data_IF_081536385915
#
_entry.id   IF_081536385915
#
_cell.length_a   1.000
_cell.length_b   1.000
_cell.length_c   1.000
_cell.angle_alpha   90.00
_cell.angle_beta   90.00
_cell.angle_gamma   90.00
#
_symmetry.space_group_name_H-M   'P 1'
#
loop_
_entity.id
_entity.type
_entity.pdbx_description
1 polymer ?
#
# COMPACT_ATOMS: atom_id res chain seq x y z
N UNK A 1 -3.33 29.88 -2.53
CA UNK A 1 -2.33 30.84 -1.59
C UNK A 1 -2.94 31.95 -1.08
N UNK A 2 -4.33 32.33 -2.08
CA UNK A 2 -5.29 33.23 -1.08
C UNK A 2 -5.64 33.30 0.18
N UNK A 3 -6.76 31.75 1.22
CA UNK A 3 -6.22 31.39 2.26
C UNK A 3 -5.04 30.56 3.39
N UNK A 4 -4.22 30.46 2.41
CA UNK A 4 -3.05 29.29 3.29
C UNK A 4 -1.90 30.05 3.37
N UNK A 5 -1.58 31.05 2.14
CA UNK A 5 -0.23 31.35 1.74
C UNK A 5 0.82 30.88 0.76
N UNK A 6 1.58 31.63 1.05
CA UNK A 6 2.79 30.28 -0.10
C UNK A 6 2.93 29.34 0.33
N UNK A 7 3.08 28.26 0.03
CA UNK A 7 3.15 26.66 0.69
C UNK A 7 4.04 26.00 -0.54
N UNK A 8 5.12 25.39 0.04
CA UNK A 8 6.35 24.57 -0.76
C UNK A 8 5.85 23.26 -0.40
N UNK A 9 5.35 21.97 -0.86
CA UNK A 9 4.67 20.97 -0.75
C UNK A 9 5.82 20.29 -0.81
N UNK A 10 7.08 20.07 -1.09
CA UNK A 10 8.42 19.90 -1.63
C UNK A 10 8.63 19.86 -0.41
N UNK A 11 8.72 20.22 0.69
CA UNK A 11 9.71 20.76 2.24
C UNK A 11 8.28 20.42 3.45
N UNK A 12 6.86 20.25 3.15
CA UNK A 12 6.43 19.79 4.48
C UNK A 12 4.99 19.78 4.13
N UNK A 13 4.46 18.97 4.83
CA UNK A 13 3.27 18.84 4.88
C UNK A 13 1.96 19.68 5.31
N UNK A 14 1.35 20.00 3.78
CA UNK A 14 -0.15 21.21 4.43
C UNK A 14 -0.55 20.06 5.42
N UNK A 15 -1.05 20.86 6.70
CA UNK A 15 -2.02 20.43 7.89
C UNK A 15 -3.64 20.82 7.22
N UNK A 16 -4.38 20.08 7.40
CA UNK A 16 -6.18 20.96 6.66
C UNK A 16 -6.68 19.61 7.71
N UNK A 17 -7.98 20.26 7.53
CA UNK A 17 -9.21 19.43 8.01
C UNK A 17 -10.30 19.63 7.45
N UNK A 18 -11.75 18.94 7.78
CA UNK A 18 -12.85 19.29 7.12
C UNK A 18 -13.53 20.38 7.26
N UNK A 19 -13.34 21.05 8.48
CA UNK A 19 -13.58 22.58 8.71
C UNK A 19 -12.88 23.81 7.95
N UNK A 20 -11.83 23.46 7.09
CA UNK A 20 -11.12 24.64 6.40
C UNK A 20 -12.02 25.12 5.54
N UNK A 21 -11.39 26.72 5.46
CA UNK A 21 -12.29 27.06 3.93
C UNK A 21 -12.35 26.62 2.57
N UNK A 22 -11.25 26.05 2.32
CA UNK A 22 -11.14 25.70 1.52
C UNK A 22 -11.63 24.42 0.77
N UNK A 23 -11.60 23.31 1.86
CA UNK A 23 -12.35 22.13 2.39
C UNK A 23 -13.76 22.29 1.59
N UNK A 24 -14.32 23.29 2.60
CA UNK A 24 -16.13 23.89 2.51
C UNK A 24 -16.52 24.36 1.03
N UNK A 25 -15.13 25.27 0.54
CA UNK A 25 -15.53 25.73 -0.82
C UNK A 25 -15.47 24.48 -1.64
N UNK A 26 -14.56 23.86 -1.33
CA UNK A 26 -14.80 22.46 -2.45
C UNK A 26 -16.23 22.22 -2.69
N UNK A 27 -16.59 21.39 -1.32
CA UNK A 27 -17.39 20.80 -1.42
C UNK A 27 -18.82 21.57 -1.78
N UNK A 28 -19.22 22.70 -1.21
CA UNK A 28 -19.94 23.61 -2.08
C UNK A 28 -20.12 23.33 -3.75
N UNK A 29 -18.73 24.01 -4.35
CA UNK A 29 -18.12 23.81 -5.69
C UNK A 29 -18.72 22.55 -6.06
N UNK A 30 -18.65 21.65 -5.66
CA UNK A 30 -18.88 19.92 -6.31
C UNK A 30 -20.32 20.16 -5.94
N UNK A 31 -21.00 20.11 -5.30
CA UNK A 31 -22.37 20.11 -5.07
C UNK A 31 -22.86 20.55 -6.23
N UNK A 32 -22.85 21.79 -6.64
CA UNK A 32 -23.33 22.11 -7.61
C UNK A 32 -22.67 21.87 -8.85
N UNK A 33 -21.54 21.46 -9.05
CA UNK A 33 -21.22 20.61 -10.21
C UNK A 33 -21.46 19.21 -10.58
N UNK A 34 -21.69 18.74 -9.63
CA UNK A 34 -22.36 17.31 -9.82
C UNK A 34 -23.36 17.44 -9.88
N UNK A 35 -24.32 18.17 -9.09
CA UNK A 35 -26.20 18.65 -9.72
C UNK A 35 -26.18 18.43 -11.20
N UNK A 36 -24.89 19.13 -11.72
CA UNK A 36 -25.40 19.75 -13.53
C UNK A 36 -25.10 18.51 -14.23
N UNK A 37 -24.52 17.31 -13.72
CA UNK A 37 -24.07 16.11 -14.77
C UNK A 37 -24.81 15.07 -14.18
N UNK A 38 -24.79 14.65 -12.75
CA UNK A 38 -25.26 13.74 -12.36
C UNK A 38 -26.48 13.60 -13.17
N UNK A 39 -26.91 11.74 -13.58
CA UNK A 39 -27.72 10.83 -13.78
C UNK A 39 -28.27 9.90 -12.46
N UNK A 40 -29.53 9.58 -12.77
CA UNK A 40 -29.72 8.18 -12.00
C UNK A 40 -28.74 6.85 -11.84
N UNK A 41 -28.11 6.75 -11.05
CA UNK A 41 -27.48 5.37 -11.04
C UNK A 41 -26.00 5.36 -10.79
N UNK A 42 -25.81 6.90 -11.35
CA UNK A 42 -24.33 7.14 -11.51
C UNK A 42 -23.35 6.94 -10.18
N UNK A 43 -22.11 6.92 -10.13
CA UNK A 43 -21.64 6.68 -9.23
C UNK A 43 -21.15 7.74 -7.67
N UNK A 44 -20.93 8.49 -6.81
CA UNK A 44 -19.87 9.09 -6.21
C UNK A 44 -18.85 8.38 -5.47
N UNK A 45 -18.19 9.06 -6.04
CA UNK A 45 -16.64 8.11 -5.48
C UNK A 45 -16.06 9.04 -4.51
N UNK A 46 -16.30 8.70 -3.19
CA UNK A 46 -15.75 9.49 -2.26
C UNK A 46 -14.88 9.17 -1.72
N UNK A 47 -13.51 9.90 -2.50
CA UNK A 47 -12.39 9.15 -2.17
C UNK A 47 -11.34 9.93 -0.70
N UNK A 48 -12.28 11.14 0.01
CA UNK A 48 -12.17 11.59 0.84
C UNK A 48 -12.66 11.36 2.38
N UNK A 49 -13.71 9.77 2.12
CA UNK A 49 -14.34 9.36 2.75
C UNK A 49 -15.41 10.58 3.05
N UNK A 50 -15.69 10.68 4.69
CA UNK A 50 -16.82 12.01 5.36
C UNK A 50 -15.96 13.13 4.87
N UNK A 51 -15.19 13.50 4.62
CA UNK A 51 -14.72 14.76 3.54
C UNK A 51 -15.54 15.42 2.65
N UNK A 52 -15.77 14.35 1.71
CA UNK A 52 -16.67 14.38 0.83
C UNK A 52 -18.14 14.12 1.20
N UNK A 53 -18.72 13.68 2.71
CA UNK A 53 -20.15 13.21 3.11
C UNK A 53 -20.96 14.40 2.35
N UNK A 54 -20.94 15.12 2.33
CA UNK A 54 -21.92 16.77 1.91
C UNK A 54 -22.57 16.92 0.60
N UNK A 55 -21.69 15.85 -0.25
CA UNK A 55 -21.70 16.15 -1.64
C UNK A 55 -22.72 14.56 -2.19
N UNK A 56 -22.52 13.74 -1.49
CA UNK A 56 -23.48 12.55 -1.86
C UNK A 56 -24.96 12.69 -1.17
N UNK A 57 -24.08 13.48 0.03
CA UNK A 57 -25.95 13.45 0.89
C UNK A 57 -26.75 14.80 0.04
N UNK A 58 -26.44 15.56 -0.36
CA UNK A 58 -27.18 16.47 -1.61
C UNK A 58 -27.12 15.58 -2.71
N UNK A 59 -27.14 14.22 -3.23
CA UNK A 59 -27.11 13.66 -4.33
C UNK A 59 -27.72 12.50 -4.19
N UNK A 60 -28.65 12.02 -3.68
CA UNK A 60 -29.43 11.22 -2.98
C UNK A 60 -29.46 9.75 -4.10
N UNK A 61 -29.65 10.57 -5.55
CA UNK A 61 -30.08 9.56 -6.61
C UNK A 61 -28.74 8.55 -7.21
N UNK A 62 -27.16 9.36 -6.57
CA UNK A 62 -26.19 8.31 -7.03
C UNK A 62 -26.16 7.30 -5.85
N UNK A 63 -25.41 6.56 -6.66
CA UNK A 63 -24.72 5.49 -5.82
C UNK A 63 -22.98 5.76 -5.03
N UNK A 64 -23.41 5.71 -3.70
CA UNK A 64 -22.14 6.66 -2.99
C UNK A 64 -20.90 5.15 -2.52
N UNK A 65 -19.75 5.27 -2.90
CA UNK A 65 -18.65 4.29 -2.40
C UNK A 65 -17.36 5.03 -2.28
N UNK A 66 -16.91 4.38 -0.99
CA UNK A 66 -15.83 5.09 -0.72
C UNK A 66 -14.38 4.25 -1.07
N UNK A 67 -13.50 4.41 -2.07
CA UNK A 67 -12.51 3.50 -2.77
C UNK A 67 -11.31 3.75 -1.87
N UNK A 68 -10.85 3.20 -2.08
CA UNK A 68 -9.21 3.04 -2.04
C UNK A 68 -9.21 3.34 -0.71
N UNK A 69 -9.97 3.27 1.03
CA UNK A 69 -9.62 3.33 1.82
C UNK A 69 -8.49 2.69 2.69
N UNK A 70 -7.70 3.82 2.74
CA UNK A 70 -5.89 3.27 3.41
C UNK A 70 -5.66 3.85 5.01
N UNK A 71 -6.59 4.82 5.55
CA UNK A 71 -6.81 5.61 6.88
C UNK A 71 -7.85 4.99 7.48
N UNK A 72 -7.65 4.96 8.98
CA UNK A 72 -8.33 4.44 9.98
C UNK A 72 -9.13 5.48 10.51
N UNK A 73 -10.17 6.09 9.53
CA UNK A 73 -11.60 6.86 9.88
C UNK A 73 -12.66 5.80 9.41
N UNK A 74 -13.29 6.39 10.13
CA UNK A 74 -15.27 6.19 10.10
C UNK A 74 -15.38 5.96 8.37
N UNK A 75 -15.57 4.93 7.87
CA UNK A 75 -16.36 5.20 6.86
C UNK A 75 -18.15 5.53 6.94
N UNK A 76 -18.00 6.54 5.65
CA UNK A 76 -19.38 6.87 5.42
C UNK A 76 -20.47 6.99 4.23
N UNK A 77 -19.98 6.03 3.51
CA UNK A 77 -21.16 5.43 2.23
C UNK A 77 -21.53 3.91 2.61
N UNK A 78 -22.23 3.69 2.09
CA UNK A 78 -22.93 2.27 2.17
C UNK A 78 -21.79 1.17 1.64
N UNK A 79 -20.95 1.62 0.45
CA UNK A 79 -20.11 0.78 0.12
C UNK A 79 -18.75 0.93 0.44
N UNK A 80 -17.98 0.18 0.67
CA UNK A 80 -16.56 0.59 1.01
C UNK A 80 -15.52 -0.35 0.50
N UNK A 81 -14.56 0.46 -0.40
CA UNK A 81 -13.16 -0.77 -0.79
C UNK A 81 -11.93 -0.13 -0.16
N UNK A 82 -11.51 -1.26 0.45
CA UNK A 82 -10.37 -1.06 1.04
C UNK A 82 -8.80 -1.32 0.30
N UNK A 83 -7.77 -0.77 0.59
CA UNK A 83 -6.55 -1.18 -0.07
C UNK A 83 -6.19 -2.59 0.44
N UNK A 84 -6.43 -2.77 1.25
CA UNK A 84 -5.82 -4.32 2.16
C UNK A 84 -6.63 -5.17 3.06
N UNK A 85 -6.98 -6.58 3.21
CA UNK A 85 -7.47 -7.08 4.46
C UNK A 85 -7.34 -6.38 5.80
N UNK A 86 -5.93 -6.17 6.04
CA UNK A 86 -5.26 -5.42 6.85
C UNK A 86 -6.18 -4.16 7.50
N UNK A 87 -6.28 -3.11 6.30
CA UNK A 87 -6.69 -1.66 6.87
C UNK A 87 -8.15 -1.92 7.12
N UNK A 88 -8.75 -3.00 6.34
CA UNK A 88 -10.19 -3.32 6.76
C UNK A 88 -10.81 -3.52 8.08
N UNK A 89 -9.62 -5.31 8.47
CA UNK A 89 -9.94 -5.59 9.69
C UNK A 89 -9.39 -4.62 11.08
N UNK A 90 -8.75 -3.89 10.35
CA UNK A 90 -8.39 -2.67 11.42
C UNK A 90 -9.34 -1.30 11.73
N UNK A 91 -9.94 -1.25 10.53
CA UNK A 91 -11.27 -0.24 10.45
C UNK A 91 -12.42 -0.78 11.53
N UNK A 92 -12.30 -2.36 10.91
CA UNK A 92 -13.63 -2.62 11.63
C UNK A 92 -13.75 -2.89 13.18
N UNK A 93 -12.17 -3.02 13.17
CA UNK A 93 -11.61 -3.48 14.93
C UNK A 93 -11.71 -1.93 15.73
N UNK A 94 -11.34 -0.95 15.42
CA UNK A 94 -10.94 0.41 15.46
C UNK A 94 -12.29 0.82 16.09
N UNK A 95 -13.89 0.61 15.16
CA UNK A 95 -15.03 1.36 15.01
C UNK A 95 -15.82 0.44 15.12
N UNK A 96 -15.41 -0.70 15.78
CA UNK A 96 -16.74 -2.00 16.45
C UNK A 96 -18.09 -2.27 15.25
N UNK A 97 -17.57 -2.07 13.86
CA UNK A 97 -18.49 -2.26 12.94
C UNK A 97 -18.09 -4.12 12.61
N UNK A 98 -19.52 -4.68 12.16
CA UNK A 98 -19.60 -5.70 11.46
C UNK A 98 -19.60 -5.15 9.73
N UNK A 99 -18.71 -6.48 9.35
CA UNK A 99 -18.72 -6.91 8.07
C UNK A 99 -20.10 -6.40 6.85
N UNK A 100 -19.90 -5.85 5.76
CA UNK A 100 -21.18 -5.66 5.18
C UNK A 100 -20.51 -6.26 3.77
N UNK A 101 -21.86 -7.43 3.05
CA UNK A 101 -21.75 -7.91 1.65
C UNK A 101 -21.06 -7.59 0.81
N UNK A 102 -20.95 -6.26 0.60
CA UNK A 102 -20.59 -5.46 -0.41
C UNK A 102 -19.24 -4.88 -0.11
N UNK A 103 -18.77 -4.98 1.10
CA UNK A 103 -17.38 -3.65 0.91
C UNK A 103 -16.41 -4.86 0.64
N UNK A 104 -15.68 -4.18 -0.36
CA UNK A 104 -14.54 -5.10 -1.21
C UNK A 104 -12.77 -4.72 -0.62
N UNK A 105 -12.26 -5.76 -0.71
CA UNK A 105 -10.65 -5.56 -0.93
C UNK A 105 -10.20 -5.27 -2.15
N UNK A 106 -9.96 -4.19 -2.94
CA UNK A 106 -9.37 -4.02 -4.19
C UNK A 106 -7.93 -3.08 -4.11
N UNK A 107 -7.07 -3.72 -4.16
CA UNK A 107 -5.67 -3.34 -3.72
C UNK A 107 -5.23 -1.97 -5.30
N UNK A 108 -4.16 -0.85 -4.17
CA UNK A 108 -3.81 0.13 -4.96
C UNK A 108 -3.01 -0.37 -6.45
N UNK A 109 -2.95 0.87 -7.38
CA UNK A 109 -2.26 0.19 -8.99
C UNK A 109 -1.71 0.91 -9.16
N UNK A 110 -1.11 0.63 -10.36
CA UNK A 110 0.20 1.35 -11.28
C UNK A 110 0.37 0.90 -12.44
N UNK A 111 0.46 1.77 -13.51
CA UNK A 111 0.55 1.87 -15.01
C UNK A 111 2.19 1.19 -15.08
N UNK A 112 2.21 -0.16 -15.69
CA UNK A 112 3.13 -0.88 -15.82
C UNK A 112 3.96 0.11 -16.93
N UNK A 113 4.07 0.54 -17.82
CA UNK A 113 4.54 1.65 -18.44
C UNK A 113 5.44 2.64 -17.94
N UNK A 114 4.84 2.86 -16.50
CA UNK A 114 5.73 3.63 -15.39
C UNK A 114 7.16 3.07 -15.07
N UNK A 115 6.92 1.88 -15.49
CA UNK A 115 8.45 1.29 -14.82
C UNK A 115 9.18 0.54 -15.61
N UNK A 116 10.87 0.60 -15.43
CA UNK A 116 11.69 0.62 -15.96
C UNK A 116 12.04 -1.46 -15.65
N UNK A 117 12.08 -2.16 -15.75
CA UNK A 117 12.58 -3.44 -15.34
C UNK A 117 14.22 -3.90 -15.16
N UNK A 118 14.66 -3.42 -14.55
CA UNK A 118 16.51 -4.46 -14.52
C UNK A 118 16.90 -5.45 -13.55
N UNK A 119 17.34 -5.97 -14.56
CA UNK A 119 17.89 -7.58 -13.89
C UNK A 119 19.42 -7.20 -13.17
N UNK A 120 19.89 -6.54 -13.71
CA UNK A 120 21.55 -6.25 -12.66
C UNK A 120 21.40 -5.01 -12.16
N UNK A 121 21.04 -4.89 -10.89
CA UNK A 121 21.05 -3.84 -9.83
C UNK A 121 22.67 -3.29 -9.68
N UNK A 122 22.63 -2.11 -8.57
CA UNK A 122 23.47 -1.34 -8.20
C UNK A 122 24.01 -1.95 -6.90
N UNK A 123 25.04 -1.39 -6.51
CA UNK A 123 25.46 -2.21 -5.00
C UNK A 123 24.91 -0.85 -4.26
N UNK A 124 23.73 -0.85 -3.75
CA UNK A 124 23.09 -0.08 -2.40
C UNK A 124 21.14 -0.55 -2.28
N UNK A 125 21.32 -0.26 -0.90
CA UNK A 125 19.96 -0.17 -0.42
C UNK A 125 19.09 1.22 -0.73
N UNK A 126 18.04 0.43 -0.54
CA UNK A 126 17.07 2.10 -0.91
C UNK A 126 15.68 2.43 -0.07
N UNK A 127 15.71 3.31 0.29
CA UNK A 127 14.84 3.76 1.34
C UNK A 127 13.69 4.93 0.96
N UNK A 128 13.00 4.87 0.32
CA UNK A 128 11.42 5.95 -0.34
C UNK A 128 10.88 6.08 0.79
N UNK A 129 10.50 7.46 1.10
CA UNK A 129 9.45 7.82 1.78
C UNK A 129 10.06 9.20 3.05
N UNK A 130 8.76 9.53 3.46
CA UNK A 130 9.05 10.62 4.63
C UNK A 130 10.13 9.85 5.75
N UNK A 131 10.77 10.39 5.86
CA UNK A 131 12.18 10.65 7.04
C UNK A 131 11.61 10.55 8.58
N UNK A 132 10.49 9.61 9.12
CA UNK A 132 9.79 9.87 10.25
C UNK A 132 10.08 8.57 10.62
N UNK A 133 10.25 8.59 12.07
CA UNK A 133 10.24 7.26 13.03
C UNK A 133 9.68 6.29 12.83
N UNK A 134 8.60 6.65 12.72
CA UNK A 134 7.24 5.89 12.30
C UNK A 134 7.34 4.67 11.09
N UNK A 135 8.20 5.70 10.09
CA UNK A 135 8.76 4.54 8.55
C UNK A 135 9.93 3.92 9.04
N UNK A 136 10.47 3.81 9.75
CA UNK A 136 11.07 3.04 10.28
C UNK A 136 12.76 3.24 9.86
N UNK A 137 13.20 4.49 9.41
CA UNK A 137 14.49 5.05 8.35
C UNK A 137 15.85 4.66 9.88
N UNK A 138 15.71 5.03 11.35
CA UNK A 138 16.66 4.72 11.89
C UNK A 138 17.16 3.04 11.96
N UNK A 139 16.06 1.68 11.65
CA UNK A 139 16.40 0.99 10.99
C UNK A 139 16.98 0.19 9.92
N UNK A 140 16.78 0.90 8.98
CA UNK A 140 17.38 1.11 7.77
C UNK A 140 18.62 1.42 7.79
N UNK A 141 19.47 2.52 8.61
CA UNK A 141 20.14 3.01 8.43
C UNK A 141 21.17 2.17 9.43
N UNK A 142 20.74 1.61 11.16
CA UNK A 142 21.30 0.61 11.66
C UNK A 142 21.19 -1.03 10.78
N UNK A 143 20.74 -1.12 10.16
CA UNK A 143 21.02 -2.91 9.39
C UNK A 143 22.07 -2.38 8.14
N UNK A 144 21.70 -1.41 7.69
CA UNK A 144 22.79 -1.31 6.20
C UNK A 144 24.33 -1.05 6.58
N UNK A 145 24.15 -0.20 8.33
CA UNK A 145 25.77 -0.11 8.90
C UNK A 145 26.54 -1.50 9.35
N UNK A 146 25.72 -1.86 9.81
CA UNK A 146 25.94 -3.56 10.13
C UNK A 146 26.42 -4.35 9.45
N UNK A 147 26.04 -4.26 8.28
CA UNK A 147 26.70 -5.09 6.58
C UNK A 147 27.58 -4.64 6.00
N UNK A 148 27.80 -2.71 6.54
CA UNK A 148 28.64 -2.50 5.64
C UNK A 148 28.08 -1.96 4.01
N UNK A 149 26.76 -2.09 4.16
CA UNK A 149 26.32 -1.70 3.17
C UNK A 149 25.88 0.03 2.89
N UNK A 150 26.04 0.33 1.54
CA UNK A 150 25.21 1.77 1.11
C UNK A 150 23.61 1.87 1.10
N UNK A 151 23.21 2.99 1.78
CA UNK A 151 21.80 3.23 1.91
C UNK A 151 21.66 4.43 0.99
N UNK A 152 20.89 4.45 -0.04
CA UNK A 152 20.24 5.74 -0.33
C UNK A 152 19.00 6.43 0.06
N UNK A 153 18.69 7.36 0.58
CA UNK A 153 17.72 7.95 1.41
C UNK A 153 16.97 8.76 0.41
N UNK A 154 15.72 8.79 0.05
CA UNK A 154 14.85 9.73 -0.56
C UNK A 154 13.40 10.02 -0.14
N UNK A 155 13.49 11.36 0.29
CA UNK A 155 11.92 11.65 0.82
C UNK A 155 12.23 12.84 1.23
N UNK A 156 10.94 13.41 2.06
CA UNK A 156 10.86 14.38 2.84
C UNK A 156 11.29 14.30 4.32
N UNK A 157 11.92 15.13 5.07
CA UNK A 157 12.05 15.27 6.19
C UNK A 157 13.50 15.56 6.61
N UNK A 158 14.05 15.70 7.83
CA UNK A 158 15.37 15.78 8.40
C UNK A 158 16.15 14.86 9.02
N UNK A 159 16.95 13.94 7.74
CA UNK A 159 17.63 13.32 7.86
C UNK A 159 18.92 13.17 9.37
N UNK A 160 19.65 14.30 9.31
CA UNK A 160 20.33 14.39 10.30
C UNK A 160 19.98 13.95 12.00
N UNK A 161 18.45 14.56 11.90
CA UNK A 161 17.88 14.68 13.51
C UNK A 161 17.58 13.22 13.51
N UNK A 162 17.11 12.30 12.36
CA UNK A 162 16.54 10.95 12.58
C UNK A 162 17.93 10.18 12.67
N UNK A 163 18.95 10.81 12.88
CA UNK A 163 20.39 9.94 12.60
C UNK A 163 21.18 10.00 13.80
N UNK A 164 20.51 11.04 15.00
CA UNK A 164 20.99 11.49 15.71
C UNK A 164 21.84 12.77 15.85
N UNK A 165 21.87 13.58 14.83
CA UNK A 165 22.58 14.84 14.47
C UNK A 165 23.55 14.81 13.36
N UNK A 166 23.97 13.65 12.92
CA UNK A 166 24.66 13.67 11.73
C UNK A 166 24.66 12.07 11.05
N UNK A 167 24.19 12.44 9.50
CA UNK A 167 24.16 11.32 8.62
C UNK A 167 25.44 10.79 8.65
N UNK A 168 25.54 9.42 8.64
CA UNK A 168 26.52 8.18 8.74
C UNK A 168 26.99 7.82 7.02
N UNK A 169 28.68 8.03 6.84
CA UNK A 169 29.09 8.05 5.57
C UNK A 169 28.68 6.87 4.98
N UNK A 170 27.81 5.50 5.60
CA UNK A 170 27.80 4.71 4.41
C UNK A 170 25.94 5.49 4.33
N UNK A 171 25.53 6.30 4.12
CA UNK A 171 24.02 7.01 4.28
C UNK A 171 24.53 8.33 2.78
N UNK A 172 23.58 8.30 2.14
CA UNK A 172 24.00 9.56 0.70
C UNK A 172 21.99 9.65 0.67
N UNK A 173 21.88 10.83 1.52
CA UNK A 173 21.37 11.22 1.50
C UNK A 173 20.32 11.94 0.23
N UNK A 174 19.03 11.46 -0.69
CA UNK A 174 19.22 12.47 -2.10
C UNK A 174 17.75 13.49 -1.91
N UNK A 175 17.42 13.70 -1.12
CA UNK A 175 15.86 14.29 -0.49
C UNK A 175 14.76 13.72 -1.27
N UNK A 176 13.68 14.98 -1.86
CA UNK A 176 12.71 14.82 -2.24
C UNK A 176 13.20 14.59 -3.61
N UNK A 177 12.33 13.60 -4.41
CA UNK A 177 12.26 13.00 -5.87
C UNK A 177 11.14 12.79 -6.56
N UNK A 178 11.60 13.52 -7.75
CA UNK A 178 10.56 13.49 -8.81
C UNK A 178 10.63 12.03 -8.72
N UNK A 179 9.08 11.84 -9.60
CA UNK A 179 8.81 10.30 -9.93
C UNK A 179 9.45 9.58 -10.82
N UNK A 180 10.42 10.50 -11.95
CA UNK A 180 11.17 9.90 -13.05
C UNK A 180 12.67 9.60 -11.73
N UNK A 181 13.23 10.35 -11.59
CA UNK A 181 14.18 10.20 -10.47
C UNK A 181 13.96 8.94 -9.77
N UNK A 182 12.62 8.95 -8.68
CA UNK A 182 12.79 7.53 -7.96
C UNK A 182 12.47 6.37 -8.33
N UNK A 183 11.97 6.10 -9.75
CA UNK A 183 11.62 5.01 -10.85
C UNK A 183 13.53 4.61 -11.01
N UNK A 184 13.87 5.65 -11.69
CA UNK A 184 15.73 5.06 -11.77
C UNK A 184 16.38 4.57 -10.58
N UNK A 185 16.06 5.34 -9.45
CA UNK A 185 16.71 4.85 -8.11
C UNK A 185 16.02 3.38 -7.79
N UNK A 186 14.86 3.38 -7.97
CA UNK A 186 14.02 2.02 -7.44
C UNK A 186 14.58 0.81 -8.62
N UNK A 187 14.86 1.11 -9.98
CA UNK A 187 15.10 0.02 -10.42
C UNK A 187 16.37 -1.01 -10.55
N UNK A 188 17.48 0.17 -10.08
CA UNK A 188 19.02 0.02 -9.66
C UNK A 188 19.44 -0.52 -8.34
N UNK A 189 17.91 -0.43 -7.46
CA UNK A 189 18.10 -0.66 -6.08
C UNK A 189 18.93 -1.96 -6.23
N UNK A 190 19.65 -2.41 -4.92
CA UNK A 190 20.32 -3.89 -4.55
C UNK A 190 18.34 -4.51 -4.15
N UNK A 191 17.73 -3.32 -3.10
CA UNK A 191 16.65 -3.74 -2.46
C UNK A 191 15.88 -2.44 -2.40
N UNK A 192 14.81 -2.20 -2.19
CA UNK A 192 14.50 -1.56 -1.54
C UNK A 192 13.92 -2.17 0.23
N UNK A 193 14.01 -0.80 0.89
CA UNK A 193 14.01 -0.96 2.72
C UNK A 193 12.91 -0.85 2.95
N UNK A 194 12.02 -1.24 3.62
CA UNK A 194 10.39 -0.56 4.59
C UNK A 194 9.96 -0.86 5.77
N UNK A 195 10.95 -0.74 6.72
CA UNK A 195 10.88 -1.43 8.26
C UNK A 195 9.61 -0.29 8.67
N UNK A 196 8.88 -0.16 8.44
CA UNK A 196 7.82 0.27 8.93
C UNK A 196 6.67 0.34 10.31
N UNK A 197 7.01 0.44 11.26
CA UNK A 197 6.74 0.17 12.56
C UNK A 197 5.08 0.93 12.92
N UNK A 198 4.47 1.15 11.61
CA UNK A 198 2.95 0.93 11.88
C UNK A 198 2.41 0.24 11.04
N UNK A 199 0.81 -0.30 10.90
CA UNK A 199 0.29 -0.94 10.46
C UNK A 199 -0.09 -0.05 8.73
N UNK A 200 1.01 -0.40 7.85
CA UNK A 200 0.88 -0.11 6.94
C UNK A 200 -0.25 -0.12 6.10
N UNK A 201 -1.28 0.59 5.38
CA UNK A 201 -2.42 0.01 4.62
C UNK A 201 -1.96 -0.80 3.57
N UNK A 202 -1.22 -0.40 2.65
CA UNK A 202 -1.00 -0.90 1.11
C UNK A 202 0.82 -1.60 0.94
N UNK A 203 1.61 0.03 1.43
CA UNK A 203 2.76 0.04 1.32
C UNK A 203 2.87 0.12 -0.17
N UNK A 204 2.47 0.70 -1.37
CA UNK A 204 2.38 1.17 -2.11
C UNK A 204 4.27 1.52 -3.20
N UNK A 205 4.87 1.67 -1.64
CA UNK A 205 6.43 1.84 -2.53
C UNK A 205 7.02 0.69 -2.91
N UNK A 206 6.79 -0.46 -1.93
CA UNK A 206 7.21 -1.96 -2.15
C UNK A 206 6.76 -1.96 -4.01
N UNK A 207 5.07 -1.98 -3.77
CA UNK A 207 5.03 -2.21 -5.17
C UNK A 207 5.81 -1.82 -6.85
N UNK A 208 5.63 -0.15 -6.30
CA UNK A 208 6.60 0.31 -7.64
C UNK A 208 7.70 -0.59 -7.32
N UNK A 209 8.40 -0.44 -6.29
CA UNK A 209 10.20 -1.34 -6.78
C UNK A 209 9.67 -2.62 -7.06
N UNK A 210 8.70 -3.37 -6.70
CA UNK A 210 8.39 -4.68 -7.21
C UNK A 210 8.19 -4.45 -9.03
N UNK A 211 7.36 -3.66 -9.66
CA UNK A 211 7.65 -3.08 -11.11
C UNK A 211 8.67 -2.76 -11.57
N UNK A 212 9.60 -2.43 -10.81
CA UNK A 212 10.97 -2.76 -11.31
C UNK A 212 12.03 -3.51 -11.29
N UNK A 213 11.29 -5.34 -10.58
CA UNK A 213 12.07 -6.25 -10.31
C UNK A 213 12.98 -5.70 -9.05
N UNK A 214 12.71 -4.99 -8.22
CA UNK A 214 13.42 -4.48 -7.07
C UNK A 214 13.09 -5.09 -6.24
N UNK A 215 13.44 -6.17 -5.25
CA UNK A 215 12.98 -7.13 -4.31
C UNK A 215 13.03 -6.10 -3.41
N UNK A 216 12.26 -6.60 -1.68
CA UNK A 216 11.74 -5.60 -0.75
C UNK A 216 11.98 -6.24 0.59
N UNK A 217 12.26 -5.91 0.94
CA UNK A 217 12.70 -5.90 2.64
C UNK A 217 11.96 -4.87 3.70
N UNK A 218 10.51 -5.99 3.97
CA UNK A 218 9.81 -5.09 5.28
C UNK A 218 9.50 -5.79 6.31
N UNK A 219 8.57 -4.77 7.31
CA UNK A 219 8.11 -5.35 8.44
C UNK A 219 6.55 -6.26 8.09
N UNK A 220 6.53 -7.21 9.05
CA UNK A 220 5.97 -8.85 8.32
C UNK A 220 4.29 -8.14 9.38
N UNK A 221 3.79 -7.04 8.76
CA UNK A 221 2.61 -6.80 9.17
C UNK A 221 1.55 -5.72 8.36
N UNK A 222 0.64 -5.57 8.48
CA UNK A 222 0.20 -4.80 7.52
C UNK A 222 -0.08 -5.07 6.21
N UNK A 223 -0.48 -4.08 5.03
CA UNK A 223 -0.60 -4.43 3.81
C UNK A 223 1.02 -5.34 3.22
N UNK A 224 1.95 -5.17 4.01
CA UNK A 224 3.11 -5.70 3.58
C UNK A 224 3.06 -7.62 3.78
N UNK A 225 2.23 -7.61 4.38
CA UNK A 225 1.63 -9.16 4.78
C UNK A 225 1.29 -9.49 4.06
N UNK A 226 0.21 -8.71 2.94
CA UNK A 226 -0.45 -9.58 1.92
C UNK A 226 0.32 -9.23 0.64
N UNK A 227 1.25 -8.32 0.34
CA UNK A 227 1.90 -7.57 -0.69
C UNK A 227 3.57 -7.97 -0.98
N UNK A 228 3.77 -8.25 -0.17
CA UNK A 228 5.16 -8.95 -0.39
C UNK A 228 5.21 -10.09 0.10
N UNK A 229 5.88 -11.03 -1.10
CA UNK A 229 5.68 -12.45 -0.54
C UNK A 229 6.54 -13.28 -0.43
N UNK A 230 7.08 -13.75 0.89
CA UNK A 230 8.16 -13.61 1.67
C UNK A 230 9.04 -14.50 1.43
N UNK A 231 10.37 -14.90 0.87
CA UNK A 231 11.02 -15.59 0.06
C UNK A 231 10.75 -15.78 -1.32
N UNK A 232 10.19 -15.24 -2.14
CA UNK A 232 9.86 -14.61 -3.66
C UNK A 232 9.57 -13.17 -3.95
N UNK A 233 8.98 -12.45 -3.40
CA UNK A 233 9.03 -10.74 -3.68
C UNK A 233 9.69 -10.04 -3.07
N UNK A 234 10.85 -10.80 -1.94
CA UNK A 234 11.44 -9.92 -0.88
C UNK A 234 10.75 -11.05 0.40
N UNK A 235 11.69 -10.18 1.72
CA UNK A 235 11.32 -10.50 2.91
C UNK A 235 10.62 -10.02 3.78
N UNK A 236 10.14 -10.98 4.56
CA UNK A 236 9.58 -9.72 5.78
C UNK A 236 10.36 -10.25 6.99
N UNK A 237 10.40 -9.47 7.72
CA UNK A 237 11.13 -9.18 9.16
C UNK A 237 10.30 -8.93 10.32
N UNK A 238 10.89 -9.37 11.52
CA UNK A 238 10.12 -8.76 12.89
C UNK A 238 11.20 -8.09 13.83
N UNK A 239 12.57 -8.59 13.73
CA UNK A 239 13.68 -8.32 14.46
C UNK A 239 14.92 -8.39 14.03
N UNK A 240 15.90 -7.24 14.25
CA UNK A 240 17.40 -6.57 13.01
C UNK A 240 17.68 -7.99 12.86
N UNK A 241 17.95 -9.22 13.64
CA UNK A 241 18.54 -10.38 12.90
C UNK A 241 18.08 -10.86 11.19
N UNK A 242 16.96 -10.55 11.42
CA UNK A 242 15.91 -11.33 10.41
C UNK A 242 16.55 -10.08 8.88
N UNK A 243 16.35 -8.59 9.97
CA UNK A 243 16.87 -7.32 8.59
C UNK A 243 18.33 -8.07 8.03
N UNK A 244 19.11 -7.73 9.05
CA UNK A 244 20.45 -8.44 8.65
C UNK A 244 20.57 -9.41 7.75
N UNK A 245 19.83 -10.45 8.11
CA UNK A 245 20.20 -11.53 7.24
C UNK A 245 19.46 -11.68 5.95
N UNK A 246 17.97 -10.62 5.95
CA UNK A 246 17.50 -10.42 4.38
C UNK A 246 18.57 -9.79 3.84
N UNK A 247 19.30 -8.62 4.06
CA UNK A 247 19.98 -7.96 3.71
C UNK A 247 21.37 -8.61 2.80
N UNK A 248 21.85 -9.83 3.62
CA UNK A 248 23.02 -10.77 2.98
C UNK A 248 22.37 -11.68 2.25
N UNK A 249 21.14 -11.87 2.24
CA UNK A 249 20.59 -13.06 0.94
C UNK A 249 19.83 -12.31 0.14
N UNK A 250 19.53 -11.22 -0.02
CA UNK A 250 18.30 -10.42 -1.21
C UNK A 250 19.11 -11.24 -2.73
N UNK A 251 19.82 -11.16 -2.75
CA UNK A 251 20.35 -11.80 -4.31
C UNK A 251 19.88 -13.25 -4.64
N UNK A 252 18.98 -13.85 -3.59
CA UNK A 252 18.36 -15.25 -4.34
C UNK A 252 16.74 -14.64 -4.72
N UNK A 253 16.53 -13.55 -4.95
CA UNK A 253 14.86 -13.17 -5.09
C UNK A 253 15.82 -12.84 -6.43
N UNK A 254 14.51 -13.51 -7.27
CA UNK A 254 14.22 -13.24 -8.50
C UNK A 254 13.53 -12.11 -9.05
N UNK A 255 14.62 -10.94 -9.59
CA UNK A 255 13.85 -9.59 -10.34
C UNK A 255 12.58 -9.71 -11.24
N UNK A 256 13.04 -11.63 -11.54
CA UNK A 256 11.47 -11.29 -12.82
C UNK A 256 10.16 -11.63 -12.24
N UNK A 257 10.74 -12.56 -10.78
CA UNK A 257 9.36 -12.92 -10.03
C UNK A 257 8.62 -11.74 -9.41
N UNK A 258 9.42 -10.75 -9.06
CA UNK A 258 9.12 -9.61 -8.24
C UNK A 258 8.56 -8.80 -9.61
N UNK A 259 8.78 -9.21 -10.79
CA UNK A 259 8.00 -7.95 -11.87
C UNK A 259 6.25 -8.78 -11.93
N UNK A 260 6.61 -9.69 -12.05
CA UNK A 260 5.93 -11.06 -12.50
C UNK A 260 4.26 -10.69 -11.54
N UNK A 261 4.77 -10.81 -10.05
CA UNK A 261 4.21 -10.71 -9.32
C UNK A 261 3.22 -9.22 -9.27
N UNK A 262 4.04 -8.32 -9.18
CA UNK A 262 3.45 -6.69 -9.45
C UNK A 262 2.80 -6.63 -10.62
N UNK A 263 2.98 -6.75 -11.44
CA UNK A 263 2.61 -6.63 -13.02
C UNK A 263 0.71 -7.83 -12.72
N UNK A 264 0.76 -8.83 -12.33
CA UNK A 264 0.09 -9.81 -12.38
C UNK A 264 -1.12 -9.37 -11.39
N UNK A 265 -0.54 -8.81 -10.76
CA UNK A 265 -1.87 -8.37 -9.36
C UNK A 265 -2.23 -7.05 -8.81
N UNK A 266 -1.28 -5.73 -9.48
CA UNK A 266 -1.47 -4.48 -8.76
C UNK A 266 -1.55 -3.53 -10.59
N UNK A 267 -1.34 -4.28 -11.35
CA UNK A 267 -1.42 -3.34 -12.54
C UNK A 267 -2.65 -2.45 -12.88
N UNK A 268 -2.77 -1.68 -13.36
CA UNK A 268 -3.96 -0.56 -13.92
C UNK A 268 -4.75 -1.48 -14.43
N UNK A 269 -4.38 -2.36 -15.46
CA UNK A 269 -5.45 -3.40 -16.09
C UNK A 269 -5.73 -4.51 -15.33
N UNK A 270 -5.42 -4.94 -14.67
CA UNK A 270 -5.42 -5.78 -13.47
C UNK A 270 -6.88 -5.32 -12.67
N UNK A 271 -6.17 -4.06 -11.79
CA UNK A 271 -7.36 -3.83 -10.80
C UNK A 271 -8.28 -2.69 -11.29
N UNK A 272 -8.43 -2.36 -12.81
CA UNK A 272 -9.67 -1.58 -12.76
C UNK A 272 -10.19 -2.65 -13.34
N UNK A 273 -9.98 -3.81 -13.77
CA UNK A 273 -11.46 -5.23 -13.84
C UNK A 273 -11.60 -5.57 -12.62
N UNK A 274 -11.12 -5.28 -11.66
CA UNK A 274 -11.49 -5.74 -10.22
C UNK A 274 -12.91 -4.76 -10.00
N UNK A 275 -12.33 -3.08 -10.12
CA UNK A 275 -13.47 -2.24 -9.85
C UNK A 275 -14.43 -2.13 -10.98
N UNK A 276 -14.21 -2.72 -12.32
CA UNK A 276 -15.33 -2.60 -13.07
C UNK A 276 -16.37 -3.78 -12.83
N UNK A 277 -15.76 -5.17 -12.19
CA UNK A 277 -16.84 -5.75 -11.79
C UNK A 277 -17.55 -5.71 -10.48
N UNK A 278 -17.38 -4.99 -9.39
CA UNK A 278 -17.49 -4.56 -8.29
C UNK A 278 -18.80 -3.09 -8.32
N UNK A 279 -18.26 -2.20 -9.58
CA UNK A 279 -19.31 -1.40 -9.96
C UNK A 279 -20.48 -1.98 -10.13
N UNK A 280 -20.30 -3.21 -11.58
CA UNK A 280 -21.39 -3.69 -12.64
C UNK A 280 -22.06 -4.64 -11.07
N UNK A 281 -21.78 -5.54 -10.17
CA UNK A 281 -22.47 -5.66 -9.03
C UNK A 281 -22.92 -4.87 -8.37
N UNK A 282 -22.72 -3.81 -7.88
CA UNK A 282 -23.80 -2.42 -7.45
C UNK A 282 -24.27 -2.30 -7.99
N UNK A 283 -24.61 -1.74 -9.44
CA UNK A 283 -25.97 -2.01 -10.50
C UNK A 283 -26.73 -2.71 -10.34
N UNK A 284 -26.54 -4.03 -10.49
CA UNK A 284 -27.25 -5.00 -10.00
C UNK A 284 -28.21 -5.02 -8.67
N UNK A 285 -27.48 -4.88 -7.65
CA UNK A 285 -28.00 -4.46 -6.67
C UNK A 285 -29.17 -3.64 -6.49
N UNK A 286 -28.77 -2.55 -6.98
CA UNK A 286 -29.52 -1.17 -7.10
C UNK A 286 -31.13 -0.88 -7.91
N UNK A 287 -30.78 -1.89 -9.13
CA UNK A 287 -31.58 -2.18 -10.06
C UNK A 287 -32.76 -3.35 -9.53
N UNK A 288 -32.54 -3.98 -8.33
CA UNK A 288 -33.01 -5.31 -8.08
C UNK A 288 -32.51 -6.52 -8.71
N UNK A 289 -31.40 -6.72 -10.18
CA UNK A 289 -31.37 -8.01 -10.33
C UNK A 289 -30.26 -8.48 -10.18
N UNK A 290 -29.59 -8.22 -9.03
CA UNK A 290 -28.95 -8.47 -7.89
C UNK A 290 -28.90 -8.96 -6.74
N UNK A 291 -27.91 -9.30 -5.56
CA UNK A 291 -27.84 -9.18 -4.28
C UNK A 291 -27.20 -10.47 -4.19
N UNK A 292 -27.41 -10.83 -2.28
CA UNK A 292 -26.96 -12.00 -1.61
C UNK A 292 -27.82 -13.05 -2.27
N UNK A 293 -29.04 -13.20 -2.69
CA UNK A 293 -30.22 -14.20 -3.04
C UNK A 293 -30.35 -14.09 -4.83
N UNK A 294 -29.96 -13.80 -5.11
CA UNK A 294 -29.59 -13.56 -6.51
C UNK A 294 -28.89 -14.69 -7.28
N UNK A 295 -29.46 -15.47 -8.46
CA UNK A 295 -28.54 -16.71 -9.14
C UNK A 295 -27.35 -15.98 -9.82
N UNK A 296 -26.24 -16.54 -9.37
CA UNK A 296 -25.62 -16.16 -10.22
C UNK A 296 -24.52 -17.27 -10.57
N UNK A 297 -24.66 -17.62 -11.82
CA UNK A 297 -24.23 -18.98 -12.16
C UNK A 297 -22.07 -18.23 -12.43
N UNK A 298 -22.26 -17.33 -12.30
CA UNK A 298 -20.61 -16.99 -13.21
C UNK A 298 -19.91 -16.98 -11.55
N UNK A 299 -20.57 -17.21 -10.59
CA UNK A 299 -19.77 -17.61 -9.24
C UNK A 299 -19.63 -18.85 -8.69
N UNK A 300 -20.64 -19.72 -9.18
CA UNK A 300 -20.66 -20.93 -8.76
C UNK A 300 -19.22 -22.71 -8.59
N UNK A 301 -18.39 -21.46 -9.34
CA UNK A 301 -17.08 -22.41 -9.35
C UNK A 301 -16.21 -21.62 -8.33
N UNK A 302 -16.50 -20.70 -8.00
CA UNK A 302 -15.10 -19.93 -6.80
C UNK A 302 -14.27 -19.42 -7.75
N UNK A 303 -14.06 -19.46 -9.32
CA UNK A 303 -12.94 -18.45 -9.86
C UNK A 303 -13.25 -17.33 -9.63
N UNK A 304 -14.38 -16.32 -8.93
CA UNK A 304 -14.12 -15.47 -8.50
C UNK A 304 -13.25 -14.76 -7.53
N UNK A 305 -13.10 -15.82 -6.68
CA UNK A 305 -12.12 -15.27 -5.81
C UNK A 305 -10.49 -14.93 -6.19
N UNK A 306 -10.21 -15.62 -7.42
CA UNK A 306 -8.95 -15.27 -8.46
C UNK A 306 -8.96 -14.09 -8.53
N UNK A 307 -10.20 -13.07 -9.01
CA UNK A 307 -10.25 -11.86 -9.70
C UNK A 307 -10.13 -10.73 -8.47
N UNK A 308 -10.76 -11.39 -6.98
CA UNK A 308 -10.51 -10.34 -5.90
C UNK A 308 -9.41 -10.05 -5.56
N UNK A 309 -8.51 -10.90 -5.70
CA UNK A 309 -7.34 -11.39 -4.61
C UNK A 309 -6.25 -11.70 -5.35
N UNK A 310 -5.22 -10.96 -4.45
CA UNK A 310 -3.86 -11.37 -5.40
C UNK A 310 -3.31 -12.56 -6.06
N UNK A 311 -2.88 -12.84 -6.61
CA UNK A 311 -2.69 -14.03 -7.45
C UNK A 311 -1.30 -14.26 -7.65
N UNK A 312 -0.50 -14.96 -6.99
CA UNK A 312 1.03 -15.59 -7.62
C UNK A 312 0.90 -16.87 -8.11
N UNK A 313 2.00 -16.98 -8.70
CA UNK A 313 2.56 -18.78 -9.62
C UNK A 313 3.92 -18.32 -8.11
N UNK A 314 3.60 -19.45 -7.29
CA UNK A 314 4.43 -19.91 -6.15
C UNK A 314 5.27 -21.25 -7.47
N UNK A 315 5.93 -20.66 -7.96
CA UNK A 315 7.15 -21.36 -8.64
C UNK A 315 7.75 -22.82 -7.91
N UNK A 316 8.15 -22.14 -6.81
CA UNK A 316 8.57 -23.64 -6.06
C UNK A 316 8.24 -22.97 -4.32
N UNK A 317 7.91 -24.05 -3.69
CA UNK A 317 8.50 -23.88 -1.91
C UNK A 317 9.60 -23.49 -1.69
N UNK A 318 9.62 -23.01 -0.54
CA UNK A 318 10.66 -22.64 0.01
C UNK A 318 11.89 -24.02 0.34
N UNK A 319 13.32 -23.92 0.03
CA UNK A 319 14.07 -25.01 0.36
C UNK A 319 13.51 -25.53 1.60
N UNK A 320 14.53 -26.67 2.51
CA UNK A 320 14.36 -26.88 3.61
C UNK A 320 15.05 -26.00 4.59
N UNK A 321 16.29 -25.36 3.63
CA UNK A 321 16.98 -24.46 4.80
C UNK A 321 16.43 -23.19 4.75
N UNK A 322 15.66 -22.76 4.09
CA UNK A 322 14.55 -21.35 3.96
C UNK A 322 13.64 -21.87 5.35
N UNK A 323 12.72 -22.97 5.26
CA UNK A 323 11.61 -23.61 6.09
C UNK A 323 12.24 -23.55 7.66
N UNK A 324 14.12 -23.55 7.49
CA UNK A 324 14.39 -23.64 9.18
C UNK A 324 14.48 -22.25 9.98
N UNK A 325 15.17 -20.94 8.19
CA UNK A 325 14.87 -19.68 8.62
C UNK A 325 13.15 -18.86 8.86
N UNK A 326 12.01 -19.83 8.46
CA UNK A 326 10.68 -19.43 8.19
C UNK A 326 10.10 -19.63 9.67
N UNK A 327 10.65 -21.00 10.27
CA UNK A 327 10.02 -21.24 11.86
C UNK A 327 10.65 -20.42 12.63
N UNK A 328 9.90 -19.34 13.68
CA UNK A 328 9.92 -18.94 14.78
C UNK A 328 11.00 -19.74 15.37
N UNK A 329 12.13 -19.48 15.85
CA UNK A 329 12.51 -20.48 16.96
C UNK A 329 11.62 -20.81 17.70
N UNK A 330 11.21 -21.91 17.94
CA UNK A 330 9.97 -22.12 19.18
C UNK A 330 10.63 -22.30 20.65
N UNK A 331 10.25 -21.19 20.96
CA UNK A 331 10.34 -21.15 22.63
C UNK A 331 9.88 -21.84 23.32
N UNK A 332 10.69 -23.05 23.30
CA UNK A 332 11.14 -24.03 24.30
C UNK A 332 10.18 -22.87 25.55
N UNK A 333 9.21 -22.87 25.75
CA UNK A 333 8.90 -22.55 27.12
C UNK A 333 9.32 -23.73 27.87
N UNK A 334 10.13 -23.64 28.70
CA UNK A 334 10.63 -25.01 29.68
C UNK A 334 9.39 -24.76 30.91
N UNK A 335 8.61 -26.02 31.13
CA UNK A 335 7.64 -25.67 32.09
C UNK A 335 7.76 -25.62 33.47
N UNK A 336 9.31 -25.67 33.73
CA UNK A 336 10.22 -25.93 35.26
C UNK A 336 10.89 -24.88 35.17
N UNK A 337 9.35 -23.97 35.71
CA UNK A 337 9.87 -22.60 37.25
C UNK A 337 8.84 -22.00 37.19
N UNK A 338 7.79 -22.21 37.91
CA UNK A 338 6.89 -22.01 38.98
C UNK A 338 7.09 -22.23 40.30
#
# INVERSE_FOLDING_TARGET
EKAYGIYNWKKSFFQHNTADHAHQTFNQRAIIEVGKRAQPNDFALCFWGYGHQAIFEAHRQLIPVEPGIGCPNPVCTPYAVYESHSVMNFVYGKFDKSPKFYDAVIPNYFDVKDFDFCATPKDYFLFVGRIIDSKGIGLAVDMTKRIGAKLYVAGQGDLAAACGGTVPDHVTEIGYVEPHQRKELMKNAKALIAPTLYNEPFGGVTIEALFSGTPTITSDWGGFAENNLHGITGYRCRNMEQYIWACKNIDRISRQDCRDWAVNNFSLERVGRMYEEYFNTLLKVHDGSGGFYAENPDRTDLEWLTRYYPTGSIKQPPTASEEQFLKPDAVVLNPKQS
#
